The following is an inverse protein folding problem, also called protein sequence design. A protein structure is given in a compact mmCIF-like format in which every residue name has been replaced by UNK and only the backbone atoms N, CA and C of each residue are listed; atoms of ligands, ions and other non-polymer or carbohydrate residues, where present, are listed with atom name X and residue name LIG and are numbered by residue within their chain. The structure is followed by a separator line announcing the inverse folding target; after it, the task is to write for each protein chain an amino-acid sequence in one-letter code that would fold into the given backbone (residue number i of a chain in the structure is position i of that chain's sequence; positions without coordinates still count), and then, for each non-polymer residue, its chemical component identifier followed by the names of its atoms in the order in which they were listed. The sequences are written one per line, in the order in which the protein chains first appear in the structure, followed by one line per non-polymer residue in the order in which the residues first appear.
data_IF_802046377999
#
_entry.id   IF_802046377999
#
_cell.length_a   1.000
_cell.length_b   1.000
_cell.length_c   1.000
_cell.angle_alpha   90.00
_cell.angle_beta   90.00
_cell.angle_gamma   90.00
#
_symmetry.space_group_name_H-M   'P 1'
#
loop_
_entity.id
_entity.type
_entity.pdbx_description
1 polymer ?
#
# COMPACT_ATOMS: atom_id res chain seq x y z
N UNK A 1 -15.45 14.54 -19.88
CA UNK A 1 -15.49 13.87 -18.48
C UNK A 1 -14.14 13.44 -18.99
N UNK A 2 -12.95 13.30 -17.84
CA UNK A 2 -11.71 12.35 -17.96
C UNK A 2 -12.32 11.39 -17.23
N UNK A 3 -12.51 10.22 -17.63
CA UNK A 3 -12.13 8.92 -17.30
C UNK A 3 -10.81 8.74 -16.94
N UNK A 4 -10.89 9.03 -15.49
CA UNK A 4 -10.14 8.42 -14.28
C UNK A 4 -9.85 7.10 -14.29
N UNK A 5 -9.13 6.57 -15.44
CA UNK A 5 -8.52 4.97 -15.02
C UNK A 5 -8.13 4.87 -13.59
N UNK A 6 -8.78 4.54 -12.57
CA UNK A 6 -8.20 4.08 -11.18
C UNK A 6 -7.01 3.58 -11.52
N UNK A 7 -5.80 4.28 -11.50
CA UNK A 7 -4.52 3.80 -11.82
C UNK A 7 -4.22 2.34 -10.74
N UNK A 8 -4.82 1.83 -10.73
CA UNK A 8 -4.15 0.31 -9.59
C UNK A 8 -3.01 0.00 -9.45
N UNK A 9 -2.08 0.79 -10.20
CA UNK A 9 -0.78 0.52 -10.45
C UNK A 9 0.39 1.86 -9.73
N UNK A 10 -0.53 2.18 -9.15
CA UNK A 10 0.86 3.55 -8.36
C UNK A 10 1.25 3.45 -7.54
N UNK A 11 1.00 2.10 -6.62
CA UNK A 11 2.07 2.42 -5.59
C UNK A 11 2.49 0.70 -5.47
N UNK A 12 4.17 0.96 -5.88
CA UNK A 12 4.33 -0.69 -6.00
C UNK A 12 5.23 -0.36 -4.60
N UNK A 13 5.40 -1.94 -4.10
CA UNK A 13 5.94 -2.34 -2.53
C UNK A 13 7.35 -2.57 -3.01
N UNK A 14 8.46 -1.87 -2.55
CA UNK A 14 9.80 -1.88 -2.59
C UNK A 14 10.00 -3.16 -1.68
N UNK A 15 9.86 -2.43 -0.37
CA UNK A 15 10.27 -3.41 0.92
C UNK A 15 9.50 -2.92 1.98
N UNK A 16 9.00 -3.81 2.73
CA UNK A 16 8.23 -3.71 3.83
C UNK A 16 9.85 -3.64 4.99
N UNK A 17 9.70 -2.71 5.72
CA UNK A 17 11.36 -3.14 7.01
C UNK A 17 10.67 -2.09 8.61
N UNK A 18 11.06 -2.29 9.42
CA UNK A 18 11.61 -1.37 10.31
C UNK A 18 13.12 -0.68 10.62
N UNK A 19 12.93 0.60 10.98
CA UNK A 19 13.87 1.65 11.48
C UNK A 19 14.05 2.47 12.83
N UNK A 20 14.67 2.68 13.08
CA UNK A 20 14.57 3.54 14.25
C UNK A 20 13.47 4.74 14.85
N UNK A 21 12.94 4.74 13.74
CA UNK A 21 11.53 5.60 13.04
C UNK A 21 10.72 4.99 13.55
N UNK A 22 10.33 4.09 13.20
CA UNK A 22 9.34 2.59 13.18
C UNK A 22 8.83 1.68 11.53
N UNK A 23 8.24 1.26 11.95
CA UNK A 23 7.74 0.28 11.09
C UNK A 23 7.37 1.20 9.57
N UNK A 24 7.67 0.77 8.63
CA UNK A 24 7.37 1.62 7.41
C UNK A 24 7.73 0.43 6.02
N UNK A 25 6.66 0.94 4.93
CA UNK A 25 6.73 0.73 3.81
C UNK A 25 7.86 1.62 2.75
N UNK A 26 8.56 1.07 2.11
CA UNK A 26 9.16 1.96 0.92
C UNK A 26 8.39 1.60 -0.35
N UNK A 27 7.72 2.61 -0.79
CA UNK A 27 6.94 2.37 -2.00
C UNK A 27 7.49 3.29 -2.70
N UNK A 28 7.28 2.77 -4.18
CA UNK A 28 7.52 3.73 -5.53
C UNK A 28 6.05 3.76 -5.65
N UNK A 29 6.18 5.05 -6.10
CA UNK A 29 4.54 6.10 -6.28
C UNK A 29 4.57 5.99 -7.87
N UNK A 30 3.57 6.22 -8.31
CA UNK A 30 4.28 6.52 -10.23
C UNK A 30 2.61 7.50 -9.71
N UNK A 31 2.92 8.54 -10.77
CA UNK A 31 1.57 9.56 -10.64
C UNK A 31 1.70 10.37 -11.98
N UNK A 32 0.92 11.28 -12.95
CA UNK A 32 0.66 11.36 -14.10
C UNK A 32 2.23 11.98 -14.24
N UNK A 33 2.93 13.09 -13.56
CA UNK A 33 3.68 14.40 -13.37
C UNK A 33 5.34 13.19 -12.90
N UNK A 34 5.52 11.96 -12.69
CA UNK A 34 6.37 10.97 -12.44
C UNK A 34 6.43 9.91 -11.79
N UNK A 35 7.30 9.67 -10.50
CA UNK A 35 7.47 8.63 -9.93
C UNK A 35 8.92 9.47 -8.85
N UNK A 36 8.00 8.52 -7.69
CA UNK A 36 8.55 8.99 -6.31
C UNK A 36 8.58 8.18 -5.34
N UNK A 37 9.91 7.80 -5.15
CA UNK A 37 10.03 6.90 -3.40
C UNK A 37 9.84 7.58 -2.24
N UNK A 38 8.75 6.77 -1.56
CA UNK A 38 8.12 7.52 0.06
C UNK A 38 8.66 6.66 0.88
N UNK A 39 8.65 7.20 2.11
CA UNK A 39 8.69 6.62 3.42
C UNK A 39 6.80 6.19 3.87
N UNK A 40 6.48 5.27 3.74
CA UNK A 40 5.06 5.36 4.03
C UNK A 40 4.78 4.72 5.38
N UNK A 41 4.42 5.67 6.39
CA UNK A 41 4.41 4.55 7.70
C UNK A 41 3.40 3.45 8.36
N UNK A 42 4.02 2.55 9.27
CA UNK A 42 2.36 1.97 9.60
C UNK A 42 2.84 1.52 11.09
N UNK A 43 1.57 1.55 11.14
CA UNK A 43 1.69 1.22 12.65
C UNK A 43 2.29 -0.90 12.60
N UNK A 44 2.41 -1.15 14.11
CA UNK A 44 2.34 -2.48 14.40
C UNK A 44 1.98 -3.37 13.66
N UNK A 45 0.44 -3.63 13.78
CA UNK A 45 0.02 -4.27 13.60
C UNK A 45 -0.26 -4.46 11.22
N UNK A 46 -0.39 -3.77 11.14
CA UNK A 46 -0.41 -3.44 9.66
C UNK A 46 1.22 -3.98 8.86
N UNK A 47 2.09 -3.40 9.84
CA UNK A 47 2.94 -3.68 9.73
C UNK A 47 3.35 -5.32 9.33
N UNK A 48 3.12 -5.57 10.72
CA UNK A 48 3.01 -7.58 10.52
C UNK A 48 2.42 -7.91 9.18
N UNK A 49 0.58 -7.58 9.55
CA UNK A 49 0.13 -8.56 7.99
C UNK A 49 0.73 -8.14 6.71
N UNK A 50 1.36 -6.94 6.05
CA UNK A 50 2.07 -6.67 5.35
C UNK A 50 3.27 -7.41 4.93
N UNK A 51 4.06 -7.45 5.87
CA UNK A 51 5.13 -8.36 5.72
C UNK A 51 4.88 -10.19 5.93
N UNK A 52 3.93 -10.32 5.95
CA UNK A 52 3.68 -11.49 5.93
C UNK A 52 3.04 -11.88 4.67
N UNK A 53 2.30 -11.08 3.74
CA UNK A 53 1.82 -10.99 2.83
C UNK A 53 2.65 -11.03 1.73
N UNK A 54 3.54 -9.86 1.92
CA UNK A 54 5.00 -9.97 0.62
C UNK A 54 6.03 -11.17 0.76
N UNK A 55 5.86 -11.73 1.95
CA UNK A 55 6.75 -12.77 2.17
C UNK A 55 6.35 -14.34 1.15
N UNK A 56 5.30 -14.02 0.97
CA UNK A 56 4.68 -15.47 0.65
C UNK A 56 4.74 -15.14 -0.55
N UNK A 57 5.38 -16.17 -1.82
CA UNK A 57 4.74 -16.25 -3.30
C UNK A 57 3.09 -16.45 -3.60
N UNK A 58 2.60 -15.55 -3.36
CA UNK A 58 0.78 -16.00 -3.91
C UNK A 58 0.93 -16.66 -5.74
N UNK A 59 1.82 -17.12 -6.16
CA UNK A 59 1.62 -17.28 -7.16
C UNK A 59 2.47 -18.90 -7.00
N UNK A 60 2.91 -19.70 -8.22
CA UNK A 60 3.52 -20.94 -8.35
C UNK A 60 4.88 -20.20 -7.66
N UNK A 61 5.91 -21.47 -7.11
CA UNK A 61 7.24 -21.60 -6.21
C UNK A 61 7.98 -21.30 -7.22
N UNK A 62 7.83 -21.95 -8.42
CA UNK A 62 8.86 -21.41 -9.69
C UNK A 62 8.99 -19.72 -10.38
N UNK A 63 8.02 -19.27 -10.08
CA UNK A 63 7.49 -17.94 -11.06
C UNK A 63 8.12 -16.87 -10.31
N UNK A 64 9.01 -16.67 -11.37
CA UNK A 64 10.28 -15.27 -11.04
C UNK A 64 9.13 -13.78 -11.55
N UNK A 65 10.41 -13.09 -10.85
CA UNK A 65 9.56 -11.73 -11.62
C UNK A 65 8.09 -11.18 -11.03
N UNK A 66 7.53 -11.21 -9.66
CA UNK A 66 6.40 -10.61 -8.97
C UNK A 66 6.70 -9.61 -8.54
N UNK A 67 5.86 -8.69 -8.21
CA UNK A 67 6.12 -7.67 -7.59
C UNK A 67 4.24 -7.45 -6.60
N UNK A 68 4.67 -6.58 -5.35
CA UNK A 68 3.02 -6.25 -4.43
C UNK A 68 3.05 -4.77 -5.12
N UNK A 69 1.94 -4.26 -5.19
CA UNK A 69 1.56 -3.06 -4.89
C UNK A 69 -0.30 -2.98 -3.91
N UNK A 70 0.19 -1.85 -3.22
CA UNK A 70 -0.94 -1.17 -2.42
C UNK A 70 -1.78 -0.84 -3.59
N UNK A 71 -3.18 -0.93 -2.70
CA UNK A 71 -4.40 -0.70 -3.47
C UNK A 71 -4.83 0.78 -2.80
N UNK A 72 -5.03 1.93 -2.73
CA UNK A 72 -5.69 3.01 -2.16
C UNK A 72 -6.94 2.96 -1.69
N UNK A 73 -7.49 2.01 -2.25
CA UNK A 73 -8.84 1.85 -1.91
C UNK A 73 -9.08 0.90 0.01
N UNK A 74 -9.99 1.42 0.34
CA UNK A 74 -10.18 1.03 1.68
C UNK A 74 -12.12 0.21 1.61
N UNK A 75 -12.11 -1.17 1.73
CA UNK A 75 -13.55 -1.30 2.05
C UNK A 75 -13.97 -1.16 3.68
N UNK A 76 -14.92 -1.33 4.08
CA UNK A 76 -15.85 -1.46 5.49
C UNK A 76 -16.81 -2.35 5.37
N UNK A 77 -16.22 -3.34 6.75
CA UNK A 77 -17.01 -4.37 6.69
C UNK A 77 -17.87 -3.83 8.08
N UNK A 78 -18.90 -4.01 8.75
CA UNK A 78 -19.61 -4.44 9.90
C UNK A 78 -19.72 -5.71 10.63
N UNK A 79 -18.80 -5.59 11.46
CA UNK A 79 -18.83 -7.26 12.29
C UNK A 79 -20.50 -7.29 13.04
N UNK A 80 -21.24 -8.02 12.80
CA UNK A 80 -22.61 -8.16 12.99
C UNK A 80 -22.86 -8.49 14.19
N UNK A 81 -21.84 -9.42 15.13
CA UNK A 81 -21.69 -9.74 16.54
C UNK A 81 -21.51 -8.77 17.37
N UNK A 82 -20.08 -8.02 16.93
CA UNK A 82 -19.47 -7.18 18.11
C UNK A 82 -20.01 -5.42 17.51
N UNK A 83 -20.30 -5.37 16.33
CA UNK A 83 -20.99 -3.67 16.39
C UNK A 83 -19.41 -2.71 16.16
N UNK A 84 -18.79 -3.74 15.70
CA UNK A 84 -17.18 -3.16 15.46
C UNK A 84 -17.16 -2.91 13.99
N UNK A 85 -17.01 -1.52 13.60
CA UNK A 85 -16.40 -1.62 12.33
C UNK A 85 -15.19 -1.78 12.07
N UNK A 86 -14.84 -2.75 11.03
CA UNK A 86 -13.90 -3.01 10.17
C UNK A 86 -13.13 -2.60 9.01
N UNK A 87 -11.98 -2.34 8.63
CA UNK A 87 -11.93 -1.84 7.48
C UNK A 87 -10.94 -2.60 6.47
N UNK A 88 -11.39 -2.38 5.74
CA UNK A 88 -10.82 -3.74 4.56
C UNK A 88 -9.67 -3.39 3.66
N UNK A 89 -8.46 -3.77 4.05
CA UNK A 89 -6.90 -2.82 2.77
C UNK A 89 -6.54 -3.85 2.14
N UNK A 90 -6.46 -3.94 0.59
CA UNK A 90 -5.95 -4.06 -0.44
C UNK A 90 -4.44 -4.74 -0.42
N UNK A 91 -3.53 -5.56 -1.13
CA UNK A 91 -2.63 -6.03 -1.73
C UNK A 91 -2.62 -6.48 -2.66
N UNK A 92 -2.21 -6.41 -3.82
CA UNK A 92 -2.16 -7.20 -5.40
C UNK A 92 -0.75 -7.36 -5.37
N UNK A 93 -0.52 -8.73 -5.56
CA UNK A 93 0.44 -9.82 -6.09
C UNK A 93 0.63 -9.65 -7.62
N UNK A 94 1.39 -9.06 -8.47
CA UNK A 94 1.59 -9.00 -9.43
C UNK A 94 2.63 -10.26 -11.00
N UNK A 95 2.08 -10.87 -11.53
CA UNK A 95 3.18 -11.45 -12.59
C UNK A 95 2.63 -11.47 -13.78
N UNK A 96 3.50 -10.96 -14.76
CA UNK A 96 2.95 -10.55 -15.96
C UNK A 96 1.75 -9.86 -15.85
N UNK A 97 1.14 -10.54 -16.58
CA UNK A 97 -0.40 -10.38 -16.43
C UNK A 97 -1.74 -10.80 -15.93
N UNK A 98 -0.95 -11.53 -14.83
CA UNK A 98 -1.57 -12.07 -13.73
C UNK A 98 -2.06 -10.91 -12.57
N UNK A 99 -2.61 -10.90 -11.30
CA UNK A 99 -2.47 -10.11 -10.62
C UNK A 99 -3.49 -11.37 -9.31
N UNK A 100 -3.12 -11.09 -8.28
CA UNK A 100 -3.94 -12.09 -6.92
C UNK A 100 -4.04 -10.88 -6.16
N UNK A 101 -4.76 -10.68 -5.72
CA UNK A 101 -5.99 -9.49 -4.68
C UNK A 101 -5.86 -10.05 -3.42
N UNK A 102 -5.19 -9.41 -2.34
CA UNK A 102 -4.89 -9.98 -1.01
C UNK A 102 -5.74 -8.82 -0.13
N UNK A 103 -7.03 -9.34 0.84
CA UNK A 103 -7.66 -8.62 1.08
C UNK A 103 -7.32 -8.43 3.06
N UNK A 104 -7.35 -7.48 3.70
CA UNK A 104 -6.34 -7.99 5.24
C UNK A 104 -7.46 -6.77 5.96
N UNK A 105 -7.61 -7.06 7.17
CA UNK A 105 -8.07 -5.88 8.15
C UNK A 105 -7.44 -5.25 8.20
N UNK A 106 -7.37 -4.14 8.56
CA UNK A 106 -6.17 -2.39 8.74
C UNK A 106 -6.55 -1.98 9.96
N UNK A 107 -5.88 -1.31 10.56
CA UNK A 107 -6.04 -0.37 11.40
C UNK A 107 -6.76 1.15 10.94
N UNK A 108 -7.21 1.73 11.31
CA UNK A 108 -8.61 3.21 11.33
C UNK A 108 -7.34 3.78 10.65
N UNK A 109 -5.92 4.06 11.68
CA UNK A 109 -4.58 5.00 10.97
C UNK A 109 -4.43 4.99 9.43
N UNK A 110 -4.56 3.14 9.12
CA UNK A 110 -3.89 3.04 7.80
C UNK A 110 -4.75 3.46 6.53
N UNK A 111 -6.41 2.99 7.52
CA UNK A 111 -7.25 3.49 6.36
C UNK A 111 -7.77 5.01 5.97
N UNK A 112 -7.21 5.99 7.06
CA UNK A 112 -7.40 7.21 7.29
C UNK A 112 -6.23 7.57 6.29
N UNK A 113 -4.84 6.57 5.86
CA UNK A 113 -3.99 7.26 5.17
C UNK A 113 -4.05 6.95 3.73
N UNK A 114 -4.86 6.05 3.59
CA UNK A 114 -4.84 5.60 2.37
C UNK A 114 -6.47 6.50 1.77
N UNK A 115 -6.99 6.90 2.86
CA UNK A 115 -7.91 7.61 1.89
C UNK A 115 -7.32 9.03 1.42
N UNK A 116 -6.51 9.64 2.43
CA UNK A 116 -5.72 10.95 2.28
C UNK A 116 -4.86 10.74 0.74
N UNK A 117 -4.44 9.76 0.49
CA UNK A 117 -3.66 9.81 -0.32
C UNK A 117 -4.49 9.63 -1.54
N UNK A 118 -5.62 8.29 -1.74
CA UNK A 118 -6.80 9.10 -2.87
C UNK A 118 -7.25 10.33 -3.00
N UNK A 119 -7.71 11.09 -1.76
CA UNK A 119 -8.33 12.21 -2.04
C UNK A 119 -7.58 13.41 -2.30
N UNK A 120 -6.26 13.52 -1.69
CA UNK A 120 -5.07 14.68 -1.86
C UNK A 120 -4.08 14.55 -2.61
N UNK A 121 -3.74 13.26 -2.65
CA UNK A 121 -2.19 13.55 -3.44
C UNK A 121 -2.74 13.55 -5.07
N UNK A 122 -2.33 14.42 -5.73
CA UNK A 122 -2.32 14.95 -7.41
C UNK A 122 -1.34 14.92 -7.59
N UNK A 123 0.00 14.74 -7.36
CA UNK A 123 1.01 15.55 -7.73
C UNK A 123 2.63 14.71 -6.80
N UNK A 124 3.39 14.78 -7.63
CA UNK A 124 5.06 14.34 -6.49
C UNK A 124 5.12 15.40 -5.67
N UNK A 125 4.79 17.01 -5.61
CA UNK A 125 4.72 17.44 -4.63
C UNK A 125 3.82 17.73 -3.68
N UNK A 126 2.85 16.53 -3.66
CA UNK A 126 2.21 16.38 -2.27
C UNK A 126 2.51 15.35 -1.61
N UNK A 127 4.10 14.75 -1.78
CA UNK A 127 4.23 13.72 -1.56
C UNK A 127 5.99 13.56 -1.05
N UNK A 128 6.12 15.50 -1.77
CA UNK A 128 7.46 15.47 -0.93
C UNK A 128 8.01 15.41 0.28
N UNK A 129 7.14 15.26 1.28
CA UNK A 129 7.31 15.58 2.54
C UNK A 129 7.42 14.01 3.23
N UNK A 130 7.03 12.84 2.51
CA UNK A 130 7.20 11.39 2.53
C UNK A 130 8.59 11.01 1.53
N UNK A 131 9.22 11.66 0.85
CA UNK A 131 10.07 11.46 -0.06
C UNK A 131 11.30 10.27 0.88
N UNK A 132 11.81 9.06 0.64
CA UNK A 132 12.76 8.46 1.28
C UNK A 132 13.87 9.24 1.48
N UNK A 133 14.62 9.63 1.14
CA UNK A 133 16.30 10.66 1.16
C UNK A 133 15.91 11.82 2.01
N UNK A 134 14.88 12.10 2.67
CA UNK A 134 14.48 12.55 3.93
C UNK A 134 14.08 11.99 5.15
N UNK A 135 14.75 10.52 5.26
CA UNK A 135 14.85 9.43 6.51
C UNK A 135 15.85 8.48 6.06
N UNK A 136 17.23 9.08 5.62
CA UNK A 136 18.41 8.16 5.40
C UNK A 136 18.96 8.66 6.99
N UNK A 137 18.34 7.73 7.47
CA UNK A 137 18.77 6.97 8.84
C UNK A 137 20.43 6.12 8.69
#
# INVERSE_FOLDING_TARGET
MVDTQANHENMKILKASKDTIGSHLKLEVTLPDGSIIIRFGLDEVDYIKIRDIVKKNHFDSLEAEYHYELLPYIGVSLDKQKGEQKFIANVRCVQGQKAARIEFECSERFAGNMEWFKRDVRCLRDLEHLKWEKFKV
#
